data_IF_927754238932
#
_entry.id   IF_927754238932
#
_cell.length_a   1.000
_cell.length_b   1.000
_cell.length_c   1.000
_cell.angle_alpha   90.00
_cell.angle_beta   90.00
_cell.angle_gamma   90.00
#
_symmetry.space_group_name_H-M   'P 1'
#
loop_
_entity.id
_entity.type
_entity.pdbx_description
1 polymer ?
#
# COMPACT_ATOMS: atom_id res chain seq x y z
N UNK A 1 22.82 -23.69 -45.24
CA UNK A 1 21.72 -23.66 -43.83
C UNK A 1 23.18 -23.00 -42.83
N UNK A 2 22.69 -21.80 -42.37
CA UNK A 2 23.95 -20.68 -41.36
C UNK A 2 23.20 -20.82 -39.97
N UNK A 3 22.86 -21.47 -39.02
CA UNK A 3 22.54 -21.82 -37.77
C UNK A 3 22.88 -20.68 -36.63
N UNK A 4 22.08 -19.13 -36.96
CA UNK A 4 22.35 -18.52 -36.26
C UNK A 4 21.76 -18.73 -34.92
N UNK A 5 22.81 -18.96 -33.91
CA UNK A 5 22.50 -19.12 -32.72
C UNK A 5 22.52 -17.98 -31.86
N UNK A 6 21.02 -17.34 -31.59
CA UNK A 6 21.47 -15.97 -31.28
C UNK A 6 21.33 -16.20 -29.37
N UNK A 7 22.79 -16.51 -28.97
CA UNK A 7 22.70 -16.26 -27.75
C UNK A 7 22.13 -15.02 -26.98
N UNK A 8 20.84 -15.55 -26.12
CA UNK A 8 19.90 -14.69 -25.47
C UNK A 8 20.95 -14.12 -24.40
N UNK A 9 21.55 -12.64 -24.38
CA UNK A 9 22.41 -12.18 -23.52
C UNK A 9 21.57 -11.98 -22.34
N UNK A 10 22.08 -12.58 -21.34
CA UNK A 10 21.74 -12.21 -20.04
C UNK A 10 21.41 -10.66 -20.10
N UNK A 11 20.74 -10.06 -19.52
CA UNK A 11 20.78 -8.56 -19.41
C UNK A 11 21.67 -8.57 -18.16
N UNK A 12 22.64 -7.53 -17.74
CA UNK A 12 23.01 -7.18 -16.88
C UNK A 12 22.22 -6.56 -15.53
N UNK A 13 22.09 -7.28 -14.76
CA UNK A 13 21.03 -6.71 -13.52
C UNK A 13 21.89 -5.26 -13.42
N UNK A 14 23.01 -4.83 -13.07
CA UNK A 14 23.51 -3.61 -13.19
C UNK A 14 22.84 -2.57 -13.92
N UNK A 15 22.57 -2.34 -15.76
CA UNK A 15 22.51 -2.29 -16.96
C UNK A 15 20.91 -1.81 -16.19
N UNK A 16 19.89 -2.53 -15.78
CA UNK A 16 18.59 -2.44 -14.97
C UNK A 16 18.53 -1.42 -14.16
N UNK A 17 19.64 -1.66 -12.98
CA UNK A 17 19.57 -0.93 -12.32
C UNK A 17 20.07 0.68 -12.37
N UNK A 18 20.74 0.83 -13.60
CA UNK A 18 20.57 2.17 -13.81
C UNK A 18 19.66 3.05 -14.27
N UNK A 19 18.72 2.16 -15.36
CA UNK A 19 17.16 2.89 -15.49
C UNK A 19 16.37 2.80 -13.56
N UNK A 20 16.60 2.54 -12.66
CA UNK A 20 15.68 2.77 -11.54
C UNK A 20 15.87 4.15 -11.13
N UNK A 21 14.71 5.00 -11.23
CA UNK A 21 15.02 6.42 -10.27
C UNK A 21 15.87 6.61 -9.21
N UNK A 22 16.76 7.75 -8.77
CA UNK A 22 17.61 8.01 -7.70
C UNK A 22 16.73 8.23 -6.51
N UNK A 23 15.68 8.47 -6.37
CA UNK A 23 14.72 8.40 -4.98
C UNK A 23 14.64 7.22 -5.03
N UNK A 24 14.40 5.90 -6.14
CA UNK A 24 13.58 4.65 -5.65
C UNK A 24 15.16 4.26 -5.04
N UNK A 25 16.59 4.45 -5.58
CA UNK A 25 17.49 3.53 -5.23
C UNK A 25 18.42 4.10 -3.80
N UNK A 26 18.07 5.41 -3.10
CA UNK A 26 18.31 6.06 -1.84
C UNK A 26 17.46 5.59 -0.72
N UNK A 27 16.40 4.65 -1.06
CA UNK A 27 15.42 4.10 -0.23
C UNK A 27 15.88 2.86 0.41
N UNK A 28 15.87 2.81 1.64
CA UNK A 28 16.05 1.71 2.40
C UNK A 28 15.09 0.52 1.86
N UNK A 29 15.65 -0.65 1.49
CA UNK A 29 14.87 -1.92 1.67
C UNK A 29 13.69 -1.69 2.55
N UNK A 30 12.56 -2.10 2.59
CA UNK A 30 11.20 -2.21 3.22
C UNK A 30 11.41 -3.82 3.78
N UNK A 31 11.93 -3.91 4.85
CA UNK A 31 12.02 -5.22 5.46
C UNK A 31 11.21 -5.63 6.51
N UNK A 32 10.48 -6.24 6.99
CA UNK A 32 9.48 -6.74 8.12
C UNK A 32 10.38 -7.25 9.12
N UNK A 33 11.95 -7.37 8.82
CA UNK A 33 12.87 -8.15 9.76
C UNK A 33 12.36 -7.64 11.53
N UNK A 34 11.33 -8.11 11.80
CA UNK A 34 11.03 -7.89 13.28
C UNK A 34 11.54 -9.23 14.14
N UNK A 35 11.90 -9.21 15.63
CA UNK A 35 12.49 -9.93 16.01
C UNK A 35 11.15 -10.94 16.45
N UNK A 36 11.22 -12.28 17.04
CA UNK A 36 10.19 -12.62 17.62
C UNK A 36 10.07 -12.69 19.25
N UNK A 37 8.64 -11.71 19.04
CA UNK A 37 8.36 -10.79 20.34
C UNK A 37 7.44 -11.67 20.90
N UNK A 38 7.28 -11.76 22.29
CA UNK A 38 6.52 -12.40 23.36
C UNK A 38 4.75 -11.82 22.31
N UNK A 39 4.57 -10.81 22.29
CA UNK A 39 3.62 -9.91 22.05
C UNK A 39 4.12 -9.32 20.36
N UNK A 40 3.40 -9.30 19.95
CA UNK A 40 3.80 -8.41 17.96
C UNK A 40 2.48 -7.44 18.28
N UNK A 41 3.41 -6.64 18.31
CA UNK A 41 2.35 -4.76 18.48
C UNK A 41 3.06 -3.85 17.49
N UNK A 42 3.39 -4.11 16.23
CA UNK A 42 3.73 -3.09 15.31
C UNK A 42 2.94 -2.99 14.10
N UNK A 43 1.92 -4.11 13.44
CA UNK A 43 1.76 -4.06 12.67
C UNK A 43 -0.13 -3.81 12.74
N UNK A 44 -0.05 -3.43 13.84
CA UNK A 44 -2.05 -2.94 14.29
C UNK A 44 -3.23 -4.55 13.61
N UNK A 45 -2.29 -5.69 13.83
CA UNK A 45 -2.88 -6.75 14.07
C UNK A 45 -3.72 -6.70 14.61
N UNK A 46 -5.28 -7.72 14.51
CA UNK A 46 -6.26 -8.16 14.95
C UNK A 46 -5.65 -9.12 16.39
N UNK A 47 -6.23 -8.98 17.59
CA UNK A 47 -5.51 -10.15 18.50
C UNK A 47 -6.15 -11.13 18.33
N UNK A 48 -6.90 -11.56 17.51
CA UNK A 48 -7.74 -12.72 17.66
C UNK A 48 -8.10 -12.93 15.86
N UNK A 49 -7.95 -14.42 16.05
CA UNK A 49 -8.08 -14.74 14.43
C UNK A 49 -9.52 -14.77 14.04
N UNK A 50 -9.93 -14.76 12.59
CA UNK A 50 -11.24 -14.75 12.67
C UNK A 50 -12.64 -16.00 12.41
N UNK A 51 -13.48 -16.09 13.63
CA UNK A 51 -14.61 -17.22 13.58
C UNK A 51 -14.35 -17.97 12.58
N UNK A 52 -14.36 -19.66 12.58
CA UNK A 52 -13.65 -20.39 11.82
C UNK A 52 -15.44 -20.60 11.30
N UNK A 53 -16.37 -20.54 11.17
CA UNK A 53 -17.81 -20.54 10.68
C UNK A 53 -17.50 -19.28 9.31
N UNK A 54 -17.06 -18.04 9.60
CA UNK A 54 -16.65 -17.02 8.72
C UNK A 54 -15.82 -17.55 7.87
N UNK A 55 -14.72 -18.26 8.15
CA UNK A 55 -13.53 -18.59 7.45
C UNK A 55 -13.99 -19.61 6.25
N UNK A 56 -15.19 -20.37 6.85
CA UNK A 56 -15.46 -21.48 6.10
C UNK A 56 -16.76 -21.02 4.90
N UNK A 57 -17.33 -19.87 5.22
CA UNK A 57 -18.58 -18.95 4.67
C UNK A 57 -17.39 -18.31 3.47
N UNK A 58 -16.55 -17.35 3.34
CA UNK A 58 -15.47 -16.71 2.29
C UNK A 58 -14.90 -17.28 1.89
N UNK A 59 -14.59 -19.00 2.14
CA UNK A 59 -14.07 -19.79 1.39
C UNK A 59 -15.14 -20.49 0.17
N UNK A 60 -15.96 -20.97 0.82
CA UNK A 60 -16.92 -21.22 -0.30
C UNK A 60 -17.54 -20.27 -1.45
N UNK A 61 -17.58 -18.76 -0.96
CA UNK A 61 -18.19 -17.79 -1.53
C UNK A 61 -17.11 -17.80 -2.59
N UNK A 62 -15.43 -17.79 -2.17
CA UNK A 62 -14.70 -17.54 -3.34
C UNK A 62 -14.49 -19.09 -4.52
N UNK A 63 -14.83 -20.35 -4.07
CA UNK A 63 -15.07 -21.41 -4.83
C UNK A 63 -15.88 -21.46 -5.51
N UNK A 64 -16.94 -20.74 -5.28
CA UNK A 64 -17.80 -20.36 -5.73
C UNK A 64 -17.64 -19.74 -7.70
N UNK A 65 -16.84 -18.85 -7.41
CA UNK A 65 -16.97 -18.05 -8.38
C UNK A 65 -15.41 -18.54 -9.69
N UNK A 66 -15.51 -18.03 -11.02
CA UNK A 66 -15.02 -18.27 -11.80
C UNK A 66 -13.79 -17.62 -12.35
N UNK A 67 -12.76 -18.95 -11.65
CA UNK A 67 -10.88 -17.76 -10.88
C UNK A 67 -10.33 -17.87 -12.49
N UNK A 68 -10.51 -18.03 -13.63
CA UNK A 68 -10.27 -17.36 -14.79
C UNK A 68 -10.56 -16.64 -15.35
N UNK A 69 -12.12 -15.53 -14.63
CA UNK A 69 -12.45 -14.76 -15.21
C UNK A 69 -11.41 -13.30 -14.35
N UNK A 70 -11.76 -12.41 -14.74
CA UNK A 70 -11.59 -11.04 -14.64
C UNK A 70 -12.83 -10.65 -13.19
N UNK A 71 -12.59 -10.15 -12.17
CA UNK A 71 -14.11 -9.80 -11.46
C UNK A 71 -14.25 -8.61 -11.98
N UNK A 72 -15.81 -8.05 -11.47
CA UNK A 72 -15.98 -6.41 -11.13
C UNK A 72 -14.47 -5.48 -11.14
N UNK A 73 -14.57 -4.61 -12.05
CA UNK A 73 -13.18 -3.57 -11.94
C UNK A 73 -13.41 -3.04 -10.51
N UNK A 74 -15.03 -2.59 -10.35
CA UNK A 74 -15.33 -1.55 -9.19
C UNK A 74 -16.40 -3.06 -8.14
N UNK A 75 -15.91 -3.20 -7.44
CA UNK A 75 -16.88 -3.96 -6.66
C UNK A 75 -18.12 -3.50 -5.64
N UNK A 76 -19.13 -3.19 -6.53
CA UNK A 76 -20.06 -2.40 -6.00
C UNK A 76 -21.07 -2.73 -5.27
N UNK A 77 -21.38 -4.42 -5.13
CA UNK A 77 -22.03 -4.97 -4.16
C UNK A 77 -21.06 -4.18 -2.59
N UNK A 78 -19.52 -4.13 -2.78
CA UNK A 78 -19.01 -3.84 -1.32
C UNK A 78 -19.13 -2.58 -1.19
N UNK A 79 -18.90 -2.05 -2.06
CA UNK A 79 -18.90 -0.25 -1.84
C UNK A 79 -20.11 0.40 -1.78
N UNK A 80 -21.37 -0.47 -1.94
CA UNK A 80 -22.83 0.15 -1.24
C UNK A 80 -22.90 -0.45 0.07
N UNK A 81 -21.97 -1.58 0.67
CA UNK A 81 -22.10 -1.98 1.88
C UNK A 81 -21.41 -0.61 2.69
N UNK A 82 -20.24 -0.42 1.92
CA UNK A 82 -19.44 1.04 3.07
C UNK A 82 -20.14 1.80 3.06
N UNK A 83 -20.65 2.65 1.83
CA UNK A 83 -21.09 4.18 1.83
C UNK A 83 -22.18 3.35 2.42
N UNK A 84 -23.35 2.55 2.36
CA UNK A 84 -24.36 2.56 3.57
C UNK A 84 -24.23 2.77 5.08
N UNK A 85 -23.11 2.05 5.60
CA UNK A 85 -22.35 1.73 6.97
C UNK A 85 -21.99 3.60 7.58
N UNK A 86 -21.06 3.82 6.53
CA UNK A 86 -20.20 5.34 7.09
C UNK A 86 -21.54 6.78 6.60
N UNK A 87 -22.62 5.93 5.89
CA UNK A 87 -23.76 7.14 5.40
C UNK A 87 -22.91 8.10 4.39
N UNK A 88 -22.21 7.28 3.04
CA UNK A 88 -21.60 8.24 1.92
C UNK A 88 -22.80 7.77 0.92
N UNK A 89 -22.37 8.64 -0.27
CA UNK A 89 -22.21 8.23 -0.99
C UNK A 89 -21.59 7.24 -1.79
N UNK A 90 -21.95 5.79 -2.59
CA UNK A 90 -21.38 5.06 -3.30
C UNK A 90 -20.19 5.75 -4.01
N UNK A 91 -20.13 7.04 -4.76
CA UNK A 91 -19.91 7.66 -5.99
C UNK A 91 -18.49 8.37 -4.71
N UNK A 92 -18.55 8.30 -3.67
CA UNK A 92 -17.17 8.80 -2.89
C UNK A 92 -16.71 7.80 -1.82
N UNK A 93 -16.81 6.27 -2.23
CA UNK A 93 -16.29 5.18 -2.23
C UNK A 93 -15.46 4.71 -2.80
N UNK A 94 -13.96 4.35 -2.20
CA UNK A 94 -12.85 3.89 -3.21
C UNK A 94 -12.53 2.84 -2.48
N UNK A 95 -12.42 1.63 -3.06
CA UNK A 95 -12.01 0.44 -2.19
C UNK A 95 -10.82 -0.11 -2.86
N UNK A 96 -9.32 -0.37 -2.43
CA UNK A 96 -8.43 -1.24 -2.59
C UNK A 96 -7.63 -2.25 -2.13
N UNK A 97 -6.59 -2.47 -2.21
CA UNK A 97 -5.75 -3.78 -1.71
C UNK A 97 -5.49 -3.77 -0.17
N UNK A 98 -5.81 -2.91 0.56
CA UNK A 98 -5.83 -2.19 1.92
C UNK A 98 -4.95 -0.79 1.46
N UNK A 99 -5.09 -0.51 3.04
CA UNK A 99 -5.10 1.62 3.04
C UNK A 99 -3.24 1.91 1.85
N UNK A 100 -2.31 0.66 1.85
CA UNK A 100 -1.41 1.26 1.23
C UNK A 100 -1.46 1.80 -0.03
N UNK A 101 -2.37 0.78 -1.02
CA UNK A 101 -2.46 0.76 -2.35
C UNK A 101 -3.72 2.13 -2.39
N UNK A 102 -3.91 2.71 -1.25
CA UNK A 102 -5.02 3.61 -1.90
C UNK A 102 -4.00 4.92 -0.91
N UNK A 103 -3.45 4.99 -0.33
CA UNK A 103 -2.32 5.79 0.01
C UNK A 103 -1.98 6.02 -1.27
N UNK A 104 -1.17 5.03 -1.83
CA UNK A 104 -0.27 5.22 -3.32
C UNK A 104 -1.22 6.04 -3.82
N UNK A 105 -2.33 5.65 -4.26
CA UNK A 105 -3.22 5.92 -5.16
C UNK A 105 -3.32 7.77 -4.88
N UNK A 106 -3.48 8.12 -4.08
CA UNK A 106 -3.79 9.34 -3.36
C UNK A 106 -2.79 10.25 -3.54
N UNK A 107 -1.69 9.83 -3.37
CA UNK A 107 -0.22 10.57 -2.97
C UNK A 107 0.29 10.70 -4.83
N UNK A 108 -0.16 9.88 -5.46
CA UNK A 108 0.35 9.44 -7.05
C UNK A 108 -0.75 10.34 -8.28
N UNK A 109 -1.83 11.10 -7.83
CA UNK A 109 -2.98 11.72 -8.49
C UNK A 109 -2.22 13.12 -7.60
N UNK A 110 -2.64 13.10 -6.46
CA UNK A 110 -2.77 14.57 -5.81
C UNK A 110 -0.98 15.72 -5.69
N UNK A 111 -0.19 14.67 -5.72
CA UNK A 111 1.53 15.66 -6.06
C UNK A 111 2.42 15.81 -7.16
N UNK A 112 2.69 17.25 -7.68
CA UNK A 112 3.41 17.38 -8.21
C UNK A 112 4.61 17.33 -7.35
N UNK A 113 5.76 17.62 -8.65
CA UNK A 113 6.99 17.51 -8.05
C UNK A 113 7.51 18.41 -7.10
N UNK A 114 7.93 18.52 -5.72
CA UNK A 114 8.52 19.64 -4.98
C UNK A 114 7.11 19.86 -4.04
N UNK A 115 6.14 19.59 -3.94
CA UNK A 115 4.92 19.24 -3.24
C UNK A 115 5.17 18.48 -2.35
N UNK A 116 4.72 19.28 -0.64
CA UNK A 116 4.54 19.17 1.13
C UNK A 116 3.79 18.33 1.26
N UNK A 117 4.05 16.77 1.27
CA UNK A 117 3.41 16.16 2.06
C UNK A 117 3.82 15.94 3.49
N UNK A 118 2.91 16.51 4.86
CA UNK A 118 3.07 16.86 5.99
C UNK A 118 1.97 15.89 6.74
N UNK A 119 2.96 15.22 7.63
CA UNK A 119 2.25 13.44 8.70
C UNK A 119 3.02 14.04 10.36
N UNK A 120 2.28 13.67 11.29
CA UNK A 120 2.74 13.69 12.33
C UNK A 120 3.45 12.48 12.33
N UNK A 121 4.21 12.91 13.49
CA UNK A 121 5.85 11.85 13.89
C UNK A 121 6.00 11.37 15.36
N UNK A 122 5.95 10.03 15.75
CA UNK A 122 6.09 8.83 14.64
C UNK A 122 5.07 8.65 13.95
N UNK A 123 5.13 8.21 12.63
CA UNK A 123 3.98 7.63 12.18
C UNK A 123 3.82 6.43 10.98
N UNK A 124 3.34 5.80 10.65
CA UNK A 124 3.79 4.58 9.33
C UNK A 124 5.04 5.29 8.42
N UNK A 125 5.03 4.53 7.87
CA UNK A 125 6.69 4.76 7.44
C UNK A 125 6.34 4.86 5.80
N UNK A 126 5.40 4.06 5.57
CA UNK A 126 5.22 4.26 4.08
C UNK A 126 4.95 6.07 3.41
N UNK A 127 4.33 6.58 4.38
CA UNK A 127 4.13 8.52 4.05
C UNK A 127 4.81 8.95 3.20
N UNK A 128 6.10 8.97 4.05
CA UNK A 128 7.40 9.21 3.44
C UNK A 128 8.16 8.14 2.94
N UNK A 129 7.82 7.34 2.35
CA UNK A 129 8.29 6.35 1.16
C UNK A 129 7.35 6.66 -0.20
N UNK A 130 6.40 6.94 0.27
CA UNK A 130 5.43 7.04 -1.01
C UNK A 130 5.86 8.64 -1.63
N UNK A 131 5.49 9.62 -0.67
CA UNK A 131 5.89 10.86 -1.32
C UNK A 131 7.30 10.94 -2.00
N UNK A 132 8.32 10.25 -1.50
CA UNK A 132 9.85 10.49 -1.97
C UNK A 132 10.13 10.03 -3.52
N UNK A 133 9.18 8.89 -3.44
CA UNK A 133 9.12 8.13 -4.85
C UNK A 133 8.49 9.30 -5.89
N UNK A 134 7.38 9.80 -4.89
CA UNK A 134 6.42 10.71 -6.07
C UNK A 134 7.14 11.40 -6.16
N UNK A 135 8.14 12.15 -5.67
CA UNK A 135 9.05 13.27 -6.23
C UNK A 135 8.56 14.37 -5.47
N UNK A 136 7.57 14.19 -4.09
CA UNK A 136 7.11 15.10 -3.13
C UNK A 136 8.09 15.25 -1.89
N UNK A 137 7.84 16.16 -1.37
CA UNK A 137 8.80 16.44 0.18
C UNK A 137 7.86 16.03 1.00
N UNK A 138 8.58 15.29 2.09
CA UNK A 138 8.22 14.84 3.22
C UNK A 138 8.15 15.85 4.44
N UNK A 139 7.27 16.47 5.14
CA UNK A 139 7.81 17.42 6.15
C UNK A 139 6.99 16.10 7.57
N UNK A 140 7.81 15.85 8.30
CA UNK A 140 6.96 15.58 9.86
C UNK A 140 6.76 16.54 10.74
N UNK A 141 5.72 16.36 11.13
CA UNK A 141 5.55 17.25 12.34
C UNK A 141 5.57 16.36 13.96
N UNK A 142 5.95 16.27 14.80
CA UNK A 142 6.11 15.81 16.29
C UNK A 142 4.59 16.31 16.58
N UNK A 143 4.16 14.88 17.20
CA UNK A 143 3.05 15.12 17.97
C UNK A 143 4.09 15.60 19.61
N UNK A 144 2.77 16.43 20.58
CA UNK A 144 2.64 17.00 21.31
C UNK A 144 3.15 16.35 22.53
N UNK A 145 3.49 16.66 23.70
CA UNK A 145 3.31 15.91 25.74
C UNK A 145 2.64 14.59 25.10
N UNK A 146 2.83 13.25 25.74
CA UNK A 146 1.72 11.98 25.74
C UNK A 146 1.12 11.87 24.16
N UNK A 147 1.62 12.18 23.32
CA UNK A 147 1.61 11.82 21.82
C UNK A 147 -0.01 12.48 21.23
N UNK A 148 -0.16 14.30 21.75
CA UNK A 148 -1.58 15.04 22.03
C UNK A 148 -1.10 15.37 20.14
N UNK A 149 -2.41 15.38 19.85
CA UNK A 149 -2.24 16.03 18.36
C UNK A 149 -2.68 17.97 18.61
N UNK A 150 -1.72 18.40 17.93
CA UNK A 150 -1.35 20.23 17.76
C UNK A 150 -2.70 20.00 16.42
N UNK A 151 -3.58 20.74 16.36
CA UNK A 151 -4.27 21.06 15.65
C UNK A 151 -4.12 22.84 15.28
N UNK A 152 -2.99 23.32 15.77
CA UNK A 152 -2.74 24.71 14.95
C UNK A 152 -1.43 24.75 14.38
N UNK A 153 -0.89 23.31 14.31
CA UNK A 153 -0.43 23.18 13.26
C UNK A 153 0.26 22.99 12.06
#
# INVERSE_FOLDING_TARGET
MTSSTAAQRAADPAEGLALVKPAVKAQPAYTLDAPVARRKLNQNEAPHDLPEHLKQEVMARALAQPWHRYPEFVPKALVAKLAARFGQDPESVLVGNGSNELIQAALTVLLEPGDVVVAPSPTFSLYRLITSVAGGRYMPVSFGQRFAYDEDL
#
